data_IF_730964707164
#
_entry.id   IF_730964707164
#
_cell.length_a   1.000
_cell.length_b   1.000
_cell.length_c   1.000
_cell.angle_alpha   90.00
_cell.angle_beta   90.00
_cell.angle_gamma   90.00
#
_symmetry.space_group_name_H-M   'P 1'
#
loop_
_entity.id
_entity.type
_entity.pdbx_description
1 polymer ?
#
# COMPACT_ATOMS: atom_id res chain seq x y z
N UNK A 1 -2.37 4.61 -8.44
CA UNK A 1 -3.79 5.28 -8.08
C UNK A 1 -3.69 4.93 -6.66
N UNK A 2 -4.32 6.29 -5.95
CA UNK A 2 -4.81 6.63 -5.07
C UNK A 2 -6.04 6.59 -4.89
N UNK A 3 -6.89 5.48 -3.91
CA UNK A 3 -7.76 4.95 -3.87
C UNK A 3 -8.04 5.49 -2.49
N UNK A 4 -9.27 6.97 -2.84
CA UNK A 4 -9.51 7.74 -2.07
C UNK A 4 -10.87 6.62 -1.06
N UNK A 5 -11.13 5.98 -0.70
CA UNK A 5 -11.81 5.46 0.13
C UNK A 5 -12.64 6.25 0.87
N UNK A 6 -13.78 6.86 0.65
CA UNK A 6 -14.72 7.82 1.25
C UNK A 6 -14.17 7.20 2.91
N UNK A 7 -14.36 8.09 3.69
CA UNK A 7 -14.28 7.42 5.45
C UNK A 7 -15.65 7.23 5.78
N UNK A 8 -16.74 7.72 5.17
CA UNK A 8 -18.41 7.12 5.67
C UNK A 8 -18.34 5.95 5.59
N UNK A 9 -17.80 4.67 4.63
CA UNK A 9 -17.73 3.32 4.58
C UNK A 9 -17.38 2.46 5.31
N UNK A 10 -16.13 2.93 6.26
CA UNK A 10 -14.98 2.66 7.03
C UNK A 10 -15.71 2.41 8.64
N UNK A 11 -16.78 3.51 8.92
CA UNK A 11 -17.19 2.83 10.08
C UNK A 11 -18.39 1.66 10.54
N UNK A 12 -18.88 1.12 9.42
CA UNK A 12 -19.63 -0.18 9.68
C UNK A 12 -18.90 -1.20 9.56
N UNK A 13 -17.38 -1.51 9.74
CA UNK A 13 -17.02 -2.75 9.57
C UNK A 13 -15.83 -3.20 10.46
N UNK A 14 -16.42 -3.05 11.62
CA UNK A 14 -14.59 -2.95 12.13
C UNK A 14 -14.44 -4.09 12.55
N UNK A 15 -14.45 -5.83 12.44
CA UNK A 15 -14.77 -6.68 12.47
C UNK A 15 -14.02 -7.28 11.01
N UNK A 16 -13.87 -6.49 10.11
CA UNK A 16 -13.18 -7.07 8.70
C UNK A 16 -11.48 -7.09 8.31
N UNK A 17 -11.27 -6.20 9.32
CA UNK A 17 -9.79 -5.70 8.93
C UNK A 17 -8.48 -5.97 10.02
N UNK A 18 -7.90 -6.65 9.86
CA UNK A 18 -7.18 -6.31 11.47
C UNK A 18 -6.05 -5.75 11.24
N UNK A 19 -6.02 -4.29 12.32
CA UNK A 19 -5.21 -3.37 11.90
C UNK A 19 -3.86 -4.00 12.84
N UNK A 20 -2.95 -3.74 12.54
CA UNK A 20 -1.24 -4.18 13.04
C UNK A 20 0.23 -2.90 12.74
N UNK A 21 0.62 -3.12 13.80
CA UNK A 21 1.52 -1.55 13.91
C UNK A 21 3.18 -2.50 13.38
N UNK A 22 3.33 -1.68 12.43
CA UNK A 22 5.12 -2.32 11.86
C UNK A 22 6.28 -1.41 12.65
N UNK A 23 6.39 -1.70 13.73
CA UNK A 23 7.50 -0.30 14.10
C UNK A 23 8.40 -0.50 13.26
N UNK A 24 9.23 0.95 13.35
CA UNK A 24 11.11 1.18 12.65
C UNK A 24 11.48 2.31 14.12
N UNK A 25 12.76 2.46 14.14
CA UNK A 25 13.24 3.37 14.74
C UNK A 25 12.69 5.01 14.84
N UNK A 26 12.32 5.38 13.78
CA UNK A 26 11.72 6.64 13.53
C UNK A 26 10.32 6.88 13.67
N UNK A 27 9.62 6.15 13.35
CA UNK A 27 8.08 6.18 12.98
C UNK A 27 7.61 4.63 13.15
N UNK A 28 6.20 4.73 13.14
CA UNK A 28 5.23 3.27 12.88
C UNK A 28 4.16 3.05 12.01
N UNK A 29 4.42 2.41 11.04
CA UNK A 29 3.28 2.28 10.26
C UNK A 29 2.21 1.59 10.82
N UNK A 30 0.81 1.75 10.04
CA UNK A 30 0.13 1.09 10.47
C UNK A 30 -0.72 0.40 9.33
N UNK A 31 -0.71 -0.87 9.47
CA UNK A 31 -0.87 -2.06 8.11
C UNK A 31 -2.38 -2.19 8.31
N UNK A 32 -2.90 -2.34 7.00
CA UNK A 32 -4.59 -2.45 7.09
C UNK A 32 -4.58 -3.61 6.41
N UNK A 33 -3.40 -4.39 5.84
CA UNK A 33 -3.67 -5.72 5.09
C UNK A 33 -3.75 -6.61 6.34
N UNK A 34 -4.28 -8.22 5.74
CA UNK A 34 -4.73 -9.64 6.25
C UNK A 34 -2.99 -10.48 6.63
N UNK A 35 -2.78 -10.48 5.28
CA UNK A 35 -1.43 -10.76 5.04
C UNK A 35 -0.17 -9.83 4.31
N UNK A 36 0.86 -9.97 4.78
CA UNK A 36 2.18 -9.48 4.24
C UNK A 36 3.33 -9.95 4.51
N UNK A 37 3.79 -10.36 2.95
CA UNK A 37 5.40 -10.83 3.11
C UNK A 37 6.17 -10.18 3.76
N UNK A 38 7.06 -11.46 4.48
CA UNK A 38 7.94 -11.18 4.94
C UNK A 38 9.09 -9.91 4.54
N UNK A 39 9.37 -9.80 2.99
CA UNK A 39 10.34 -9.16 2.54
C UNK A 39 9.48 -7.61 2.36
N UNK A 40 7.87 -7.23 2.12
CA UNK A 40 7.34 -6.46 2.41
C UNK A 40 7.39 -5.35 4.02
N UNK A 41 7.46 -6.50 4.96
CA UNK A 41 7.62 -6.27 5.89
C UNK A 41 9.17 -5.65 6.56
N UNK A 42 9.93 -6.12 5.46
CA UNK A 42 11.21 -5.87 5.96
C UNK A 42 11.66 -4.40 5.33
N UNK A 43 11.03 -4.13 4.40
CA UNK A 43 11.19 -2.90 3.17
C UNK A 43 10.65 -1.86 3.92
N UNK A 44 9.25 -1.77 4.48
CA UNK A 44 8.61 -1.15 5.52
C UNK A 44 9.44 -0.60 6.90
N UNK A 45 10.09 -1.75 7.38
CA UNK A 45 10.30 -1.62 8.44
C UNK A 45 11.81 -0.70 8.22
N UNK A 46 12.38 -0.73 7.09
CA UNK A 46 13.82 -0.09 6.45
C UNK A 46 12.93 1.35 6.48
N UNK A 47 11.71 1.80 5.64
CA UNK A 47 11.43 2.76 5.68
C UNK A 47 10.96 3.96 6.71
N UNK A 48 10.74 3.03 8.09
CA UNK A 48 9.93 3.66 9.47
C UNK A 48 11.82 3.99 9.92
N UNK A 49 12.63 3.31 9.67
CA UNK A 49 13.52 3.63 10.14
C UNK A 49 14.79 5.11 9.83
N UNK A 50 14.42 5.37 8.60
CA UNK A 50 14.80 6.66 7.80
C UNK A 50 14.43 7.77 8.07
N UNK A 51 14.68 8.74 8.69
CA UNK A 51 14.54 10.04 8.92
C UNK A 51 13.67 11.00 7.66
N UNK A 52 13.43 10.06 6.56
CA UNK A 52 12.47 11.15 6.23
C UNK A 52 10.91 10.76 6.36
N UNK A 53 10.44 9.89 6.78
CA UNK A 53 9.60 9.66 8.36
C UNK A 53 9.48 10.28 9.14
N UNK A 54 9.92 11.20 9.41
CA UNK A 54 10.39 11.45 11.06
C UNK A 54 8.92 12.50 10.65
N UNK A 55 7.86 12.34 12.01
CA UNK A 55 6.71 12.94 11.87
C UNK A 55 5.39 12.82 10.98
N UNK A 56 5.85 11.79 10.21
CA UNK A 56 5.05 11.41 8.86
C UNK A 56 4.35 10.54 9.92
N UNK A 57 2.63 10.34 9.01
CA UNK A 57 2.02 9.46 8.97
C UNK A 57 2.22 7.98 7.80
N UNK A 58 2.62 6.86 8.22
CA UNK A 58 2.92 6.22 7.37
C UNK A 58 1.44 5.18 7.86
N UNK A 59 1.16 4.51 6.41
CA UNK A 59 -0.09 3.98 6.34
C UNK A 59 -0.03 3.27 4.99
N UNK A 60 -0.22 1.57 5.42
CA UNK A 60 -0.22 0.59 4.28
C UNK A 60 -1.59 -0.48 3.66
N UNK A 61 -1.57 -0.06 3.15
CA UNK A 61 -2.88 -0.20 1.64
C UNK A 61 -2.75 -1.99 2.28
N UNK A 62 -4.44 -2.53 2.05
CA UNK A 62 -4.70 -3.77 2.23
C UNK A 62 -3.85 -4.86 0.94
N UNK A 63 -3.49 -3.91 -0.35
CA UNK A 63 -2.73 -4.49 -1.75
C UNK A 63 -1.40 -4.56 -1.46
N UNK A 64 -0.28 -4.55 -0.36
CA UNK A 64 0.36 -4.25 -0.15
C UNK A 64 1.37 -5.13 -0.77
N UNK A 65 2.55 -5.51 -1.30
CA UNK A 65 3.45 -6.08 -1.54
C UNK A 65 5.20 -5.35 -1.92
N UNK A 66 5.99 -6.28 -2.06
CA UNK A 66 7.43 -5.93 -2.34
C UNK A 66 7.37 -5.27 -3.34
N UNK A 67 7.98 -3.89 -3.50
CA UNK A 67 8.12 -3.25 -4.89
C UNK A 67 9.88 -2.83 -4.93
N UNK A 68 10.10 -2.47 -6.29
CA UNK A 68 11.80 -2.16 -6.10
C UNK A 68 12.18 -0.84 -5.51
N UNK A 69 12.66 -1.01 -4.55
CA UNK A 69 13.14 0.00 -3.43
C UNK A 69 12.42 0.40 -2.19
N UNK A 70 11.05 0.66 -2.77
CA UNK A 70 10.09 0.67 -1.31
C UNK A 70 8.81 -0.39 -2.05
N UNK A 71 8.22 -0.47 -0.76
CA UNK A 71 6.88 -1.24 -0.67
C UNK A 71 5.60 -0.95 -1.78
N UNK A 72 5.25 -1.50 -2.76
CA UNK A 72 3.72 -0.66 -2.56
C UNK A 72 2.59 -1.00 -2.11
N UNK A 73 1.75 0.01 -2.36
CA UNK A 73 0.62 0.06 -1.22
C UNK A 73 0.87 0.99 0.03
N UNK A 74 2.03 1.40 -0.28
CA UNK A 74 2.13 2.68 1.27
C UNK A 74 2.24 3.75 0.87
N UNK A 75 1.11 4.68 1.53
CA UNK A 75 0.76 6.05 1.58
C UNK A 75 1.48 6.69 2.98
N UNK A 76 2.05 8.16 2.55
CA UNK A 76 2.34 8.81 3.68
C UNK A 76 2.30 9.93 3.75
N UNK A 77 2.64 10.93 4.93
CA UNK A 77 2.36 12.33 4.83
C UNK A 77 4.07 12.90 4.52
N UNK A 78 4.44 14.01 3.88
CA UNK A 78 5.45 14.23 3.26
C UNK A 78 5.36 15.91 3.62
N UNK A 79 6.24 16.39 4.29
CA UNK A 79 5.96 18.06 4.34
C UNK A 79 7.11 18.86 3.26
N UNK A 80 8.80 18.50 4.27
CA UNK A 80 9.37 19.46 3.88
C UNK A 80 10.64 18.47 3.49
N UNK A 81 10.12 17.21 2.62
CA UNK A 81 11.21 16.59 2.37
C UNK A 81 10.17 15.30 0.98
N UNK A 82 11.77 15.24 -0.15
CA UNK A 82 10.64 14.22 -1.34
C UNK A 82 12.05 13.40 -1.37
N UNK A 83 11.50 11.87 -1.36
CA UNK A 83 12.26 11.24 -1.68
C UNK A 83 11.77 10.39 -3.22
N UNK A 84 12.63 10.74 -4.56
CA UNK A 84 12.30 10.18 -5.46
C UNK A 84 12.09 8.65 -5.61
N UNK A 85 12.50 7.67 -4.89
CA UNK A 85 12.75 6.34 -4.81
C UNK A 85 11.80 5.64 -4.32
N UNK A 86 10.92 6.52 -3.43
CA UNK A 86 9.44 6.02 -3.09
C UNK A 86 8.37 6.43 -4.25
N UNK A 87 8.73 6.93 -5.07
CA UNK A 87 7.81 7.06 -6.16
C UNK A 87 7.34 6.06 -6.92
N UNK A 88 6.32 5.50 -6.85
CA UNK A 88 6.08 4.06 -7.59
C UNK A 88 6.70 4.32 -9.62
N UNK A 89 6.60 3.10 -9.60
CA UNK A 89 7.41 2.94 -11.03
C UNK A 89 6.48 2.71 -11.93
N UNK A 90 4.87 2.24 -11.98
CA UNK A 90 3.63 2.53 -12.63
C UNK A 90 2.83 3.51 -12.68
N UNK A 91 3.55 4.88 -12.87
CA UNK A 91 2.81 6.17 -12.64
C UNK A 91 1.68 6.43 -13.52
N UNK A 92 0.67 6.55 -13.19
CA UNK A 92 -0.31 6.92 -13.81
C UNK A 92 -0.82 4.97 -14.47
N UNK A 93 -0.83 4.49 -13.65
CA UNK A 93 -1.47 3.14 -13.86
C UNK A 93 -2.97 2.79 -13.75
N UNK A 94 -3.59 2.38 -15.14
CA UNK A 94 -4.94 2.21 -15.16
C UNK A 94 -5.11 0.67 -15.96
N UNK A 95 -6.79 0.71 -16.09
CA UNK A 95 -7.24 -0.73 -16.73
C UNK A 95 -8.31 -0.55 -17.54
N UNK A 96 -8.04 -0.83 -18.80
CA UNK A 96 -8.90 -0.84 -20.09
C UNK A 96 -9.63 -2.13 -19.93
N UNK A 97 -10.96 -2.30 -20.01
CA UNK A 97 -11.71 -3.22 -19.86
C UNK A 97 -12.86 -3.59 -20.87
N UNK A 98 -12.39 -4.88 -21.44
CA UNK A 98 -13.66 -5.22 -22.27
C UNK A 98 -14.53 -6.03 -22.10
N UNK A 99 -15.79 -5.74 -22.00
CA UNK A 99 -16.88 -6.68 -22.15
C UNK A 99 -17.20 -7.47 -23.24
N UNK A 100 -16.74 -9.06 -22.67
CA UNK A 100 -17.00 -10.24 -23.84
C UNK A 100 -18.68 -10.26 -23.57
N UNK A 101 -19.70 -10.30 -24.80
CA UNK A 101 -20.72 -10.91 -24.54
C UNK A 101 -20.64 -12.25 -25.09
N UNK A 102 -21.30 -12.94 -24.68
CA UNK A 102 -21.78 -14.74 -25.28
C UNK A 102 -20.41 -15.41 -25.53
N UNK A 103 -19.05 -15.35 -24.86
CA UNK A 103 -18.08 -15.67 -25.45
C UNK A 103 -17.95 -16.73 -24.20
N UNK A 104 -17.20 -18.28 -24.31
CA UNK A 104 -16.95 -19.24 -23.04
C UNK A 104 -15.62 -18.94 -23.43
N UNK A 105 -14.66 -18.62 -22.60
CA UNK A 105 -13.46 -18.17 -21.94
C UNK A 105 -12.56 -19.82 -22.21
N UNK A 106 -12.05 -20.35 -23.21
CA UNK A 106 -11.39 -21.63 -22.92
C UNK A 106 -10.04 -21.44 -22.14
N UNK A 107 -10.05 -22.21 -21.14
CA UNK A 107 -8.73 -21.24 -20.29
C UNK A 107 -7.64 -22.86 -19.95
N UNK A 108 -7.80 -23.67 -21.21
CA UNK A 108 -7.00 -24.96 -21.26
C UNK A 108 -6.12 -24.44 -22.28
N UNK A 109 -6.00 -23.29 -22.74
CA UNK A 109 -4.59 -23.21 -24.15
C UNK A 109 -4.06 -22.12 -23.79
#
# INVERSE_FOLDING_TARGET
MAVVISARHALLRKDVFKVFEIKGKITTAICYAKVVEDEAIGQIRRMCDHDLTKGSKVRIMPDVHAGKGCTIGTTMTVTDKICPNIVGVDIGCGMYTVKLQDQVIDFEK
#
